data_IF_395135692046
#
_entry.id   IF_395135692046
#
_cell.length_a   1.000
_cell.length_b   1.000
_cell.length_c   1.000
_cell.angle_alpha   90.00
_cell.angle_beta   90.00
_cell.angle_gamma   90.00
#
_symmetry.space_group_name_H-M   'P 1'
#
loop_
_entity.id
_entity.type
_entity.pdbx_description
1 polymer ?
#
# COMPACT_ATOMS: atom_id res chain seq x y z
N UNK A 1 -73.30 41.75 -27.13
CA UNK A 1 -72.35 41.50 -25.46
C UNK A 1 -71.69 39.93 -25.91
N UNK A 2 -70.49 40.48 -26.07
CA UNK A 2 -69.67 39.30 -26.73
C UNK A 2 -68.46 39.26 -25.59
N UNK A 3 -67.98 38.39 -25.00
CA UNK A 3 -66.85 38.35 -24.07
C UNK A 3 -66.11 37.96 -24.77
N UNK A 4 -64.88 38.66 -24.61
CA UNK A 4 -63.17 38.20 -25.17
C UNK A 4 -62.54 37.61 -24.26
N UNK A 5 -62.56 36.28 -24.44
CA UNK A 5 -61.46 35.51 -23.58
C UNK A 5 -60.07 35.30 -23.81
N UNK A 6 -59.14 36.53 -23.05
CA UNK A 6 -57.89 36.45 -23.02
C UNK A 6 -56.78 35.23 -22.27
N UNK A 7 -56.45 34.48 -23.37
CA UNK A 7 -55.89 33.14 -22.50
C UNK A 7 -54.50 33.92 -22.30
N UNK A 8 -54.00 33.79 -20.91
CA UNK A 8 -52.26 34.30 -20.70
C UNK A 8 -51.56 33.27 -20.28
N UNK A 9 -50.87 32.84 -21.49
CA UNK A 9 -49.64 32.01 -21.26
C UNK A 9 -48.52 32.20 -20.62
N UNK A 10 -48.62 32.07 -19.06
CA UNK A 10 -48.01 31.73 -18.45
C UNK A 10 -46.42 30.83 -18.67
N UNK A 11 -45.19 30.70 -19.32
CA UNK A 11 -44.19 30.56 -19.65
C UNK A 11 -43.83 30.38 -18.51
N UNK A 12 -43.63 29.19 -17.64
CA UNK A 12 -42.55 29.01 -16.26
C UNK A 12 -41.49 28.67 -16.67
N UNK A 13 -40.00 29.66 -16.61
CA UNK A 13 -38.92 28.85 -17.33
C UNK A 13 -38.81 28.41 -15.85
N UNK A 14 -38.43 26.96 -15.64
CA UNK A 14 -37.64 26.45 -14.92
C UNK A 14 -36.22 27.03 -15.05
N UNK A 15 -35.62 27.10 -14.02
CA UNK A 15 -34.00 27.44 -14.41
C UNK A 15 -33.65 25.94 -14.16
N UNK A 16 -32.92 25.82 -15.64
CA UNK A 16 -32.15 24.73 -15.93
C UNK A 16 -31.16 24.77 -14.90
N UNK A 17 -31.00 23.91 -14.00
CA UNK A 17 -30.51 23.66 -12.82
C UNK A 17 -28.72 23.39 -13.29
N UNK A 18 -27.73 24.10 -13.54
CA UNK A 18 -26.82 24.04 -13.81
C UNK A 18 -25.71 23.40 -13.05
N UNK A 19 -25.30 22.03 -13.49
CA UNK A 19 -24.79 21.29 -13.38
C UNK A 19 -23.34 21.46 -13.28
N UNK A 20 -22.68 21.76 -11.87
CA UNK A 20 -21.19 22.31 -11.75
C UNK A 20 -20.34 21.54 -12.91
N UNK A 21 -19.35 21.35 -14.02
CA UNK A 21 -18.58 20.98 -14.11
C UNK A 21 -17.23 21.11 -14.09
N UNK A 22 -16.01 20.16 -13.91
CA UNK A 22 -15.32 19.92 -12.86
C UNK A 22 -14.19 18.93 -13.90
N UNK A 23 -13.01 19.51 -13.63
CA UNK A 23 -11.84 18.18 -14.76
C UNK A 23 -11.53 17.30 -13.34
N UNK A 24 -11.67 15.85 -14.09
CA UNK A 24 -11.53 14.66 -13.38
C UNK A 24 -10.30 13.79 -14.11
N UNK A 25 -8.84 13.62 -12.99
CA UNK A 25 -7.86 13.00 -12.98
C UNK A 25 -7.56 12.34 -12.39
N UNK A 26 -6.49 11.16 -12.38
CA UNK A 26 -6.10 10.50 -11.61
C UNK A 26 -5.24 10.27 -11.95
N UNK A 27 -3.76 10.30 -11.45
CA UNK A 27 -1.84 9.41 -11.97
C UNK A 27 -1.21 10.53 -11.46
N UNK A 28 0.01 10.85 -11.87
CA UNK A 28 1.30 11.18 -11.25
C UNK A 28 1.22 12.85 -11.11
N UNK A 29 1.54 13.77 -9.87
CA UNK A 29 1.15 15.15 -9.31
C UNK A 29 1.79 15.77 -10.73
N UNK A 30 3.15 15.24 -11.03
CA UNK A 30 3.98 16.16 -12.04
C UNK A 30 3.38 16.21 -13.59
N UNK A 31 2.92 15.46 -13.84
CA UNK A 31 2.89 15.68 -14.85
C UNK A 31 0.73 14.96 -15.49
N UNK A 32 -0.09 15.80 -14.99
CA UNK A 32 -1.54 15.67 -15.30
C UNK A 32 -1.60 15.79 -16.69
N UNK A 33 -1.63 14.32 -17.33
CA UNK A 33 -1.81 14.03 -18.93
C UNK A 33 -3.29 14.84 -18.86
N UNK A 34 -4.24 14.89 -20.21
CA UNK A 34 -5.24 15.81 -20.91
C UNK A 34 -5.95 15.15 -19.82
N UNK A 35 -6.81 15.97 -18.72
CA UNK A 35 -7.47 16.18 -17.57
C UNK A 35 -9.15 16.26 -18.54
N UNK A 36 -10.25 15.10 -18.48
CA UNK A 36 -10.98 15.36 -18.30
C UNK A 36 -11.97 16.44 -18.17
N UNK A 37 -12.81 16.84 -18.86
CA UNK A 37 -14.48 17.59 -18.11
C UNK A 37 -15.51 16.86 -18.13
N UNK A 38 -16.04 16.35 -16.56
CA UNK A 38 -16.92 15.71 -16.09
C UNK A 38 -18.22 17.15 -15.44
N UNK A 39 -19.63 16.65 -16.09
CA UNK A 39 -20.57 17.22 -15.36
C UNK A 39 -21.00 16.14 -13.84
N UNK A 40 -21.03 17.03 -13.27
CA UNK A 40 -21.00 16.56 -11.59
C UNK A 40 -22.72 15.94 -11.16
N UNK A 41 -22.75 15.38 -10.43
CA UNK A 41 -23.97 15.07 -10.26
C UNK A 41 -25.34 16.44 -9.38
N UNK A 42 -26.47 16.34 -9.33
CA UNK A 42 -26.79 17.14 -8.87
C UNK A 42 -26.84 17.76 -7.94
N UNK A 43 -25.93 16.71 -6.90
CA UNK A 43 -26.12 16.98 -5.26
C UNK A 43 -24.66 17.52 -4.72
N UNK A 44 -23.61 17.43 -6.08
CA UNK A 44 -22.03 17.80 -5.87
C UNK A 44 -22.51 19.55 -6.02
N UNK A 45 -21.56 20.14 -5.22
CA UNK A 45 -21.03 21.58 -5.00
C UNK A 45 -20.02 21.92 -5.16
N UNK A 46 -18.85 20.91 -5.61
CA UNK A 46 -17.74 21.43 -5.13
C UNK A 46 -17.08 20.36 -6.05
N UNK A 47 -15.94 21.50 -7.07
CA UNK A 47 -14.91 20.01 -7.24
C UNK A 47 -13.61 20.13 -6.18
N UNK A 48 -13.16 18.91 -6.19
CA UNK A 48 -11.74 18.82 -6.18
C UNK A 48 -10.44 18.32 -6.39
N UNK A 49 -9.33 18.87 -5.77
CA UNK A 49 -8.28 18.43 -6.14
C UNK A 49 -7.91 17.97 -5.06
N UNK A 50 -7.00 16.24 -4.79
CA UNK A 50 -6.54 15.94 -3.85
C UNK A 50 -5.11 15.26 -3.96
N UNK A 51 -4.05 15.72 -2.65
CA UNK A 51 -2.66 15.28 -3.54
C UNK A 51 -2.88 14.26 -2.37
N UNK A 52 -2.42 13.15 -2.99
CA UNK A 52 -1.85 11.76 -2.28
C UNK A 52 -0.48 11.81 -2.21
N UNK A 53 0.27 11.89 -0.98
CA UNK A 53 1.66 11.80 -1.09
C UNK A 53 1.96 10.61 -0.38
N UNK A 54 2.57 9.49 -0.68
CA UNK A 54 3.12 7.99 -0.19
C UNK A 54 4.20 8.58 0.19
N UNK A 55 4.79 8.36 1.45
CA UNK A 55 5.87 8.36 1.96
C UNK A 55 6.11 7.62 3.08
N UNK A 56 7.67 6.67 2.62
CA UNK A 56 7.88 5.47 3.08
C UNK A 56 8.48 4.65 2.33
N UNK A 57 8.09 3.25 1.99
CA UNK A 57 8.70 2.14 1.32
C UNK A 57 8.20 2.40 -0.45
N UNK A 58 7.06 3.65 -0.71
CA UNK A 58 6.13 3.38 -1.27
C UNK A 58 5.97 5.62 -1.28
N UNK A 59 7.20 5.66 -2.05
CA UNK A 59 7.20 6.99 -2.42
C UNK A 59 6.90 7.17 -3.82
N UNK A 60 5.67 8.03 -3.99
CA UNK A 60 4.74 8.77 -5.18
C UNK A 60 3.97 9.40 -4.55
N UNK A 61 3.57 10.36 -5.49
CA UNK A 61 2.59 11.60 -5.84
C UNK A 61 1.25 10.93 -6.63
N UNK A 62 0.14 11.17 -5.92
CA UNK A 62 -0.97 10.81 -7.11
C UNK A 62 -2.12 12.22 -6.47
N UNK A 63 -2.44 12.69 -7.96
CA UNK A 63 -3.03 13.80 -8.05
C UNK A 63 -4.38 12.97 -8.71
N UNK A 64 -5.65 13.52 -7.68
CA UNK A 64 -7.09 13.09 -7.63
C UNK A 64 -7.63 14.36 -7.96
N UNK A 65 -8.32 14.41 -8.67
CA UNK A 65 -9.69 15.23 -9.59
C UNK A 65 -10.70 14.90 -9.89
N UNK A 66 -11.99 15.74 -9.29
CA UNK A 66 -13.38 14.87 -9.36
C UNK A 66 -14.18 16.52 -8.73
N UNK A 67 -15.24 15.31 -8.14
CA UNK A 67 -16.55 16.42 -7.93
C UNK A 67 -17.02 15.71 -6.41
N UNK A 68 -17.91 16.40 -5.25
CA UNK A 68 -17.67 16.81 -4.08
C UNK A 68 -18.78 16.78 -3.58
N UNK A 69 -19.65 15.84 -3.46
CA UNK A 69 -21.12 16.07 -3.04
C UNK A 69 -21.48 16.67 -1.58
N UNK A 70 -21.98 17.45 -1.41
CA UNK A 70 -22.00 19.18 -0.67
C UNK A 70 -22.18 18.93 1.02
N UNK A 71 -20.61 18.30 1.65
CA UNK A 71 -20.31 18.65 2.94
C UNK A 71 -18.77 18.93 3.10
N UNK A 72 -18.50 20.48 2.84
CA UNK A 72 -17.36 20.68 3.07
C UNK A 72 -16.30 20.91 4.10
N UNK A 73 -16.75 19.54 5.05
CA UNK A 73 -16.00 19.66 6.10
C UNK A 73 -14.84 17.84 5.46
N UNK A 74 -14.85 17.77 4.38
CA UNK A 74 -13.93 17.55 3.30
C UNK A 74 -12.56 18.16 2.79
N UNK A 75 -12.87 19.20 2.75
CA UNK A 75 -12.51 20.29 1.69
C UNK A 75 -11.18 20.48 3.04
N UNK A 76 -10.11 21.65 2.27
CA UNK A 76 -8.97 22.12 3.08
C UNK A 76 -8.56 21.51 4.15
N UNK A 77 -8.26 19.91 4.00
CA UNK A 77 -8.02 18.96 5.11
C UNK A 77 -6.79 18.05 4.26
N UNK A 78 -6.24 18.59 5.71
CA UNK A 78 -4.75 17.45 5.36
C UNK A 78 -4.56 16.40 6.27
N UNK A 79 -4.74 14.76 5.99
CA UNK A 79 -4.81 13.72 6.95
C UNK A 79 -3.47 13.23 6.34
N UNK A 80 -3.01 12.58 7.78
CA UNK A 80 -1.27 11.40 7.97
C UNK A 80 -2.47 10.36 9.00
N UNK A 81 -2.02 9.56 7.69
CA UNK A 81 -2.02 8.07 8.22
C UNK A 81 -0.88 7.30 7.61
N UNK A 82 -0.64 6.61 8.94
CA UNK A 82 0.36 5.92 9.52
C UNK A 82 0.15 4.72 9.38
N UNK A 83 0.77 3.60 8.06
CA UNK A 83 0.25 2.11 7.66
C UNK A 83 1.99 1.44 7.89
N UNK A 84 2.18 1.45 8.93
CA UNK A 84 3.46 0.83 9.51
C UNK A 84 4.75 0.96 9.20
N UNK A 85 5.00 1.05 7.79
CA UNK A 85 5.95 1.22 6.88
C UNK A 85 5.81 2.77 5.52
N UNK A 86 4.14 2.98 5.62
CA UNK A 86 3.86 3.88 4.46
C UNK A 86 3.36 4.83 5.60
N UNK A 87 3.41 5.93 5.12
CA UNK A 87 3.30 7.17 5.82
C UNK A 87 2.09 7.91 4.86
N UNK A 88 0.70 7.92 4.87
CA UNK A 88 0.00 8.43 3.42
C UNK A 88 -0.15 9.85 3.91
N UNK A 89 0.13 10.74 3.54
CA UNK A 89 -0.59 12.33 3.41
C UNK A 89 -1.55 12.35 1.83
N UNK A 90 -2.61 12.84 2.77
CA UNK A 90 -3.52 12.88 2.10
C UNK A 90 -4.29 14.96 1.87
N UNK A 91 -3.78 15.83 0.86
CA UNK A 91 -5.00 17.02 1.36
C UNK A 91 -6.10 17.23 0.28
N UNK A 92 -6.75 17.63 0.85
CA UNK A 92 -7.55 18.07 -0.10
C UNK A 92 -7.98 19.62 -0.31
N UNK A 93 -8.12 20.14 -1.63
CA UNK A 93 -8.72 21.79 -1.62
C UNK A 93 -9.88 21.40 -2.73
N UNK A 94 -10.63 22.49 -2.27
CA UNK A 94 -12.26 22.22 -2.84
C UNK A 94 -12.26 23.93 -3.60
N UNK A 95 -13.28 23.93 -4.58
CA UNK A 95 -13.67 24.89 -5.39
C UNK A 95 -15.27 25.13 -6.01
N UNK A 96 -15.70 25.91 -6.02
CA UNK A 96 -17.28 25.89 -6.18
C UNK A 96 -17.95 26.79 -7.57
N UNK A 97 -16.90 27.01 -8.40
CA UNK A 97 -17.05 27.27 -9.61
C UNK A 97 -16.68 26.37 -10.70
N UNK A 98 -17.31 26.69 -12.36
CA UNK A 98 -17.02 25.77 -13.08
C UNK A 98 -15.48 25.41 -13.50
N UNK A 99 -15.15 24.16 -13.62
CA UNK A 99 -13.73 24.23 -14.17
C UNK A 99 -12.30 24.20 -13.10
N UNK A 100 -13.05 24.89 -11.73
CA UNK A 100 -11.92 25.70 -10.87
C UNK A 100 -11.14 25.18 -10.45
N UNK A 101 -10.77 23.49 -10.47
CA UNK A 101 -9.94 22.68 -10.13
C UNK A 101 -8.90 22.21 -11.47
N UNK A 102 -9.00 23.19 -12.38
CA UNK A 102 -7.59 23.14 -13.17
C UNK A 102 -6.84 23.43 -12.48
N UNK A 103 -5.99 24.52 -11.68
CA UNK A 103 -4.61 24.70 -11.19
C UNK A 103 -4.61 24.30 -9.32
N UNK A 104 -5.74 24.08 -9.39
CA UNK A 104 -5.92 23.54 -7.78
C UNK A 104 -4.47 22.67 -7.61
N UNK A 105 -3.68 22.33 -6.94
CA UNK A 105 -1.70 21.48 -6.45
C UNK A 105 -2.00 21.74 -5.36
N UNK A 106 -2.84 20.46 -4.57
CA UNK A 106 -3.23 20.73 -2.90
C UNK A 106 -1.45 20.55 -2.37
N UNK A 107 -0.67 21.18 -1.51
CA UNK A 107 0.12 21.31 -0.92
C UNK A 107 0.42 20.20 0.07
N UNK A 108 1.74 19.29 0.79
CA UNK A 108 1.53 18.56 1.32
C UNK A 108 2.68 18.54 2.12
N UNK A 109 3.62 19.59 1.85
CA UNK A 109 4.77 20.16 2.76
C UNK A 109 4.75 20.29 4.11
N UNK A 110 5.21 19.04 4.87
CA UNK A 110 5.66 19.55 5.95
C UNK A 110 6.71 20.61 6.28
N UNK A 111 6.68 21.99 6.87
CA UNK A 111 7.74 23.03 6.65
C UNK A 111 9.28 22.29 8.23
N UNK A 112 9.03 21.32 7.78
CA UNK A 112 10.37 20.93 8.69
C UNK A 112 10.79 20.20 7.88
N UNK A 113 12.16 21.06 7.13
CA UNK A 113 12.94 19.95 6.57
C UNK A 113 14.11 19.95 7.64
N UNK A 114 14.57 18.49 7.30
CA UNK A 114 16.14 18.14 8.01
C UNK A 114 17.63 18.15 7.03
N UNK A 115 17.47 18.88 6.43
CA UNK A 115 18.35 18.88 4.95
C UNK A 115 19.13 17.54 4.22
N UNK A 116 17.96 16.51 4.70
CA UNK A 116 18.50 15.31 4.00
C UNK A 116 18.13 14.84 2.50
N UNK A 117 18.42 14.57 1.73
CA UNK A 117 18.31 14.31 0.59
C UNK A 117 18.44 12.38 0.21
N UNK A 118 17.81 11.90 -0.23
CA UNK A 118 17.97 10.40 -0.79
C UNK A 118 17.44 10.38 -1.89
N UNK A 119 18.38 9.01 -2.23
CA UNK A 119 18.11 8.60 -3.46
C UNK A 119 16.61 7.82 -3.69
N UNK A 120 15.46 7.71 -4.31
CA UNK A 120 14.65 7.35 -5.04
C UNK A 120 14.40 6.05 -6.19
N UNK A 121 13.52 4.77 -5.95
CA UNK A 121 13.43 4.08 -7.10
C UNK A 121 12.38 3.31 -6.37
N UNK A 122 11.27 3.08 -7.45
CA UNK A 122 10.63 1.69 -7.09
C UNK A 122 10.37 0.96 -8.61
N UNK A 123 11.01 -0.47 -8.86
CA UNK A 123 11.25 -1.01 -9.86
C UNK A 123 11.86 -1.96 -9.28
N UNK A 124 12.25 -2.82 -10.73
CA UNK A 124 13.53 -3.97 -10.79
C UNK A 124 14.68 -3.49 -10.02
N UNK A 125 15.61 -4.64 -9.07
CA UNK A 125 16.86 -3.96 -8.95
C UNK A 125 17.64 -3.47 -10.15
N UNK A 126 18.04 -3.70 -11.32
CA UNK A 126 18.62 -3.19 -12.32
C UNK A 126 18.60 -1.87 -12.50
N UNK A 127 16.96 -1.19 -12.65
CA UNK A 127 17.01 0.11 -12.33
C UNK A 127 16.84 0.82 -11.09
N UNK A 128 17.07 0.15 -10.22
CA UNK A 128 17.40 1.13 -8.81
C UNK A 128 18.54 0.58 -8.43
N UNK A 129 19.72 0.88 -9.00
CA UNK A 129 20.78 0.56 -8.56
C UNK A 129 21.80 1.92 -8.86
N UNK A 130 22.53 2.07 -8.46
CA UNK A 130 23.62 3.37 -8.47
C UNK A 130 23.62 4.84 -7.96
N UNK A 131 24.43 5.17 -7.98
CA UNK A 131 24.67 6.98 -7.86
C UNK A 131 24.05 8.07 -8.53
N UNK A 132 23.66 7.90 -9.94
CA UNK A 132 22.69 8.45 -11.01
C UNK A 132 20.98 8.34 -10.79
N UNK A 133 20.27 8.10 -9.42
CA UNK A 133 18.93 7.61 -9.37
C UNK A 133 18.84 9.80 -9.03
N UNK A 134 17.07 9.63 -9.09
CA UNK A 134 16.39 10.82 -9.04
C UNK A 134 16.73 10.84 -7.24
N UNK A 135 16.77 12.11 -6.43
CA UNK A 135 16.74 12.57 -5.42
C UNK A 135 15.31 13.40 -4.68
N UNK A 136 15.25 13.04 -3.59
CA UNK A 136 13.79 13.40 -2.98
C UNK A 136 14.52 14.31 -1.75
N UNK A 137 13.84 15.71 -1.07
CA UNK A 137 14.51 16.19 0.15
C UNK A 137 13.32 15.12 0.91
N UNK A 138 14.02 14.98 2.37
CA UNK A 138 13.56 14.44 3.33
C UNK A 138 12.39 15.49 3.76
N UNK A 139 11.04 15.89 4.48
CA UNK A 139 10.78 16.48 5.19
C UNK A 139 9.58 15.84 6.31
N UNK A 140 9.13 16.58 7.36
CA UNK A 140 8.52 16.11 8.23
C UNK A 140 9.03 15.32 9.00
N UNK A 141 8.74 14.25 9.60
CA UNK A 141 9.58 13.70 10.24
C UNK A 141 10.08 12.19 9.65
N UNK A 142 10.55 12.47 8.62
CA UNK A 142 11.51 11.31 8.03
C UNK A 142 13.18 12.06 8.11
N UNK A 143 13.68 11.41 8.89
CA UNK A 143 15.18 11.89 9.70
C UNK A 143 16.36 10.97 8.60
N UNK A 144 15.63 10.57 7.96
CA UNK A 144 16.35 9.06 7.42
C UNK A 144 16.31 8.61 5.78
N UNK A 145 17.25 8.17 4.96
CA UNK A 145 17.38 7.33 4.09
C UNK A 145 17.04 6.25 4.28
N UNK A 146 16.07 5.22 3.21
CA UNK A 146 16.12 3.87 3.66
C UNK A 146 15.97 3.17 2.22
N UNK A 147 16.15 1.94 1.94
CA UNK A 147 16.02 0.98 0.90
C UNK A 147 15.60 -0.37 1.24
N UNK A 148 14.94 -0.80 0.42
CA UNK A 148 14.19 -2.38 1.01
C UNK A 148 14.42 -3.33 -0.18
N UNK A 149 14.81 -4.49 -0.42
CA UNK A 149 14.79 -5.12 -0.95
C UNK A 149 13.58 -6.56 -1.11
N UNK A 150 13.28 -6.56 -1.68
CA UNK A 150 12.07 -7.82 -1.68
C UNK A 150 12.10 -8.45 -2.97
N UNK A 151 11.84 -9.52 -2.20
CA UNK A 151 11.97 -10.85 -3.29
C UNK A 151 10.33 -11.99 -3.20
N UNK A 152 10.19 -12.49 -3.34
CA UNK A 152 9.31 -13.27 -3.54
C UNK A 152 8.82 -14.02 -4.73
N UNK A 153 8.06 -15.32 -4.53
CA UNK A 153 7.59 -16.50 -5.62
C UNK A 153 5.84 -16.83 -5.20
N UNK A 154 5.44 -16.25 -6.10
CA UNK A 154 3.85 -16.35 -6.26
C UNK A 154 3.40 -17.65 -5.79
N UNK A 155 3.69 -18.16 -6.98
CA UNK A 155 3.16 -19.41 -7.80
C UNK A 155 4.38 -20.03 -9.10
N UNK A 156 4.98 -20.62 -8.82
CA UNK A 156 6.50 -21.26 -10.05
C UNK A 156 7.56 -21.03 -9.93
N UNK A 157 7.87 -20.91 -10.91
CA UNK A 157 9.84 -20.73 -10.48
C UNK A 157 10.39 -19.68 -11.01
N UNK A 158 8.66 -18.12 -11.32
CA UNK A 158 9.70 -17.06 -11.28
C UNK A 158 9.42 -16.00 -10.41
N UNK A 159 10.95 -15.95 -9.65
CA UNK A 159 10.85 -14.77 -8.84
C UNK A 159 10.85 -13.35 -9.19
N UNK A 160 9.84 -12.65 -8.67
CA UNK A 160 9.59 -11.40 -8.54
C UNK A 160 10.38 -10.36 -7.75
N UNK A 161 11.65 -9.79 -8.35
CA UNK A 161 12.17 -8.89 -7.28
C UNK A 161 11.70 -7.48 -7.64
N UNK A 162 11.49 -6.51 -6.41
CA UNK A 162 11.63 -5.19 -6.52
C UNK A 162 12.59 -4.46 -5.46
N UNK A 163 12.49 -3.43 -5.72
CA UNK A 163 13.55 -2.79 -4.63
C UNK A 163 13.10 -1.17 -4.98
N UNK A 164 13.06 -0.50 -3.33
CA UNK A 164 12.56 0.84 -3.29
C UNK A 164 13.18 1.78 -2.64
N UNK A 165 13.65 2.63 -2.68
CA UNK A 165 14.63 3.56 -2.20
C UNK A 165 13.58 4.53 -2.03
N UNK A 166 14.08 5.36 -0.52
CA UNK A 166 13.27 6.88 -0.45
C UNK A 166 13.82 7.42 1.02
N UNK A 167 12.92 8.49 1.34
CA UNK A 167 13.06 8.54 2.96
C UNK A 167 12.24 8.23 3.65
N UNK A 168 12.51 8.21 4.89
CA UNK A 168 11.62 7.46 5.62
C UNK A 168 12.26 7.41 7.62
N UNK A 169 11.22 7.46 8.59
CA UNK A 169 11.76 7.60 9.71
C UNK A 169 10.61 6.22 10.44
N UNK A 170 11.39 4.99 10.35
CA UNK A 170 10.74 3.73 10.40
C UNK A 170 11.87 2.99 12.07
N UNK A 171 10.86 2.91 12.87
CA UNK A 171 11.70 2.21 13.67
C UNK A 171 11.84 0.26 13.71
N UNK A 172 11.34 -0.16 12.88
CA UNK A 172 11.16 -1.32 12.46
C UNK A 172 12.63 -1.30 11.18
N UNK A 173 13.19 -0.28 11.26
CA UNK A 173 14.78 -0.44 10.25
C UNK A 173 15.57 -1.18 10.50
N UNK A 174 16.22 -2.09 9.80
CA UNK A 174 17.19 -3.52 10.07
C UNK A 174 16.24 -4.47 9.88
N UNK A 175 15.46 -4.68 10.04
CA UNK A 175 14.38 -6.06 10.33
C UNK A 175 14.42 -6.74 8.65
N UNK A 176 14.45 -7.81 9.22
CA UNK A 176 13.69 -8.97 8.24
C UNK A 176 12.93 -9.83 8.42
N UNK A 177 11.97 -9.46 6.98
CA UNK A 177 10.80 -10.06 6.87
C UNK A 177 10.68 -11.44 6.22
N UNK A 178 11.22 -13.05 6.57
CA UNK A 178 10.42 -13.89 5.39
C UNK A 178 9.68 -15.07 5.84
N UNK A 179 9.41 -15.69 4.80
CA UNK A 179 8.40 -16.91 5.02
C UNK A 179 8.74 -17.65 3.77
N UNK A 180 8.39 -19.31 3.89
CA UNK A 180 9.00 -19.97 3.20
C UNK A 180 7.88 -21.08 3.57
N UNK A 181 6.98 -21.76 2.51
CA UNK A 181 6.86 -22.99 2.67
C UNK A 181 7.30 -24.22 2.26
N UNK A 182 8.73 -25.01 2.65
CA UNK A 182 9.49 -25.27 2.77
C UNK A 182 9.83 -25.38 1.03
N UNK A 183 9.53 -24.58 0.03
CA UNK A 183 10.07 -24.93 -1.23
C UNK A 183 10.92 -23.56 -0.79
N UNK A 184 12.36 -24.64 -1.46
CA UNK A 184 12.99 -23.77 -1.71
C UNK A 184 13.01 -22.87 -3.55
N UNK A 185 13.50 -21.52 -3.73
CA UNK A 185 14.45 -20.64 -2.76
C UNK A 185 13.09 -20.31 -1.87
N UNK A 186 13.43 -19.17 -1.03
CA UNK A 186 12.35 -18.88 -0.22
C UNK A 186 10.99 -18.65 -0.60
N UNK A 187 10.03 -17.97 -0.18
CA UNK A 187 8.58 -17.93 -0.34
C UNK A 187 8.41 -16.37 -0.71
N UNK A 188 9.12 -15.96 0.42
CA UNK A 188 9.36 -14.43 0.10
C UNK A 188 10.15 -14.01 1.02
N UNK A 189 10.84 -12.87 0.84
CA UNK A 189 12.01 -12.33 1.74
C UNK A 189 11.71 -10.40 1.37
N UNK A 190 12.12 -10.14 2.25
CA UNK A 190 12.04 -8.44 2.65
C UNK A 190 12.86 -8.68 3.73
N UNK A 191 14.10 -7.28 2.57
CA UNK A 191 14.95 -6.72 4.09
C UNK A 191 14.86 -5.04 3.94
N UNK A 192 15.15 -4.37 4.96
CA UNK A 192 15.26 -3.33 5.00
C UNK A 192 16.67 -2.80 5.88
N UNK A 193 17.25 -1.25 5.24
CA UNK A 193 18.46 -0.76 5.52
C UNK A 193 18.14 0.44 5.08
N UNK A 194 18.33 1.36 6.34
CA UNK A 194 18.47 2.73 6.53
C UNK A 194 19.68 3.55 6.87
N UNK A 195 19.75 4.70 6.92
CA UNK A 195 21.38 5.10 7.12
C UNK A 195 20.81 6.85 7.20
N UNK A 196 21.26 7.42 8.22
CA UNK A 196 21.63 9.01 8.26
C UNK A 196 22.58 9.79 7.37
N UNK A 197 22.47 10.62 6.97
CA UNK A 197 22.98 11.49 6.07
C UNK A 197 22.44 11.60 4.55
N UNK A 198 22.44 12.42 3.64
CA UNK A 198 22.31 12.44 2.43
C UNK A 198 22.76 11.22 1.57
N UNK A 199 21.93 11.14 0.41
CA UNK A 199 22.30 10.14 -0.94
C UNK A 199 23.55 8.71 0.17
N UNK A 200 23.07 8.52 1.09
CA UNK A 200 23.58 7.30 1.86
C UNK A 200 22.78 5.91 1.63
N UNK A 201 21.64 6.05 1.16
CA UNK A 201 20.85 4.52 0.26
C UNK A 201 21.15 4.36 -0.82
N UNK A 202 22.59 4.49 -1.29
CA UNK A 202 22.76 3.65 -2.30
C UNK A 202 23.52 1.88 -2.56
N UNK A 203 22.69 1.60 -1.59
CA UNK A 203 23.15 0.04 -1.66
C UNK A 203 22.81 -0.53 -2.48
N UNK A 204 22.81 -1.84 -3.21
CA UNK A 204 22.27 -2.95 -4.16
C UNK A 204 21.28 -3.85 -3.45
N UNK A 205 20.69 -4.04 -4.29
CA UNK A 205 19.61 -5.75 -3.62
C UNK A 205 20.37 -5.96 -2.98
N UNK A 206 19.25 -6.81 -1.68
CA UNK A 206 20.04 -7.62 -0.59
C UNK A 206 19.61 -8.82 -1.36
N UNK A 207 20.49 -9.93 -1.33
CA UNK A 207 19.95 -11.38 -1.48
C UNK A 207 20.16 -11.70 -0.05
N UNK A 208 18.66 -12.92 0.18
CA UNK A 208 18.56 -13.34 0.93
C UNK A 208 18.92 -15.01 0.98
N UNK A 209 19.31 -15.76 1.70
CA UNK A 209 19.31 -16.87 2.31
C UNK A 209 18.48 -17.65 3.26
N UNK A 210 17.85 -18.50 3.16
CA UNK A 210 17.27 -19.03 4.31
C UNK A 210 17.79 -19.53 5.59
N UNK A 211 18.95 -19.56 6.03
CA UNK A 211 20.22 -19.61 6.45
C UNK A 211 19.48 -21.14 6.98
N UNK A 212 20.73 -21.56 8.06
CA UNK A 212 20.58 -22.58 8.56
C UNK A 212 19.06 -23.44 9.34
N UNK A 213 18.73 -24.76 9.45
CA UNK A 213 17.80 -25.03 10.49
C UNK A 213 17.88 -24.39 11.79
N UNK A 214 16.92 -24.21 12.58
CA UNK A 214 16.70 -23.14 13.75
C UNK A 214 16.03 -24.32 14.69
N UNK A 215 15.53 -25.58 14.45
CA UNK A 215 14.78 -26.04 15.36
C UNK A 215 13.64 -26.09 15.74
N UNK A 216 12.99 -24.97 15.17
CA UNK A 216 11.67 -24.79 15.05
C UNK A 216 11.35 -25.60 13.94
N UNK A 217 9.96 -25.96 14.20
CA UNK A 217 9.25 -27.01 13.00
C UNK A 217 7.78 -26.87 13.04
N UNK A 218 7.12 -26.70 11.58
CA UNK A 218 5.84 -26.25 12.03
C UNK A 218 5.37 -27.10 10.05
N UNK A 219 4.04 -27.07 10.35
CA UNK A 219 3.24 -27.72 8.76
C UNK A 219 3.38 -26.51 7.77
N UNK A 220 2.91 -27.33 6.98
CA UNK A 220 3.59 -27.04 5.75
C UNK A 220 2.48 -27.10 4.33
N UNK A 221 1.95 -26.42 3.61
CA UNK A 221 1.35 -26.90 2.36
C UNK A 221 1.29 -25.60 1.59
N UNK A 222 0.92 -26.03 0.25
CA UNK A 222 0.17 -24.84 -0.65
C UNK A 222 -0.60 -25.28 -2.01
N UNK A 223 -1.95 -24.29 -1.51
CA UNK A 223 -3.14 -24.82 -2.62
C UNK A 223 -3.23 -24.97 -3.63
N UNK A 224 -1.25 -24.95 -4.73
CA UNK A 224 -1.20 -24.89 -5.97
C UNK A 224 -0.56 -26.56 -5.96
N UNK A 225 -0.38 -27.11 -4.67
CA UNK A 225 -0.37 -28.40 -4.80
C UNK A 225 -1.38 -29.60 -5.09
N UNK A 226 -1.08 -30.95 -5.58
CA UNK A 226 -2.17 -31.47 -5.80
C UNK A 226 -2.46 -31.99 -4.43
N UNK A 227 -4.30 -31.98 -3.59
CA UNK A 227 -4.79 -32.01 -2.65
C UNK A 227 -4.67 -30.30 -1.53
N UNK A 228 -3.55 -29.81 -2.22
CA UNK A 228 -3.62 -28.27 -1.35
C UNK A 228 -3.05 -28.85 0.16
N UNK A 229 -3.85 -27.57 0.94
CA UNK A 229 -3.85 -27.56 2.19
C UNK A 229 -4.72 -28.62 3.29
N UNK A 230 -5.36 -29.49 2.51
CA UNK A 230 -6.09 -30.61 3.25
C UNK A 230 -5.35 -31.41 4.23
N UNK A 231 -6.06 -31.89 5.57
CA UNK A 231 -5.49 -32.49 6.63
C UNK A 231 -4.08 -33.75 5.80
N UNK A 232 -4.72 -34.49 4.59
CA UNK A 232 -4.35 -35.50 4.26
C UNK A 232 -2.55 -35.17 3.60
N UNK A 233 -2.71 -33.72 3.26
CA UNK A 233 -1.54 -33.53 2.38
C UNK A 233 -0.43 -32.34 2.61
N UNK A 234 -0.81 -32.13 4.27
CA UNK A 234 -0.40 -30.91 5.23
C UNK A 234 0.79 -31.99 5.43
N UNK A 235 2.41 -31.35 5.37
CA UNK A 235 3.35 -31.98 5.87
C UNK A 235 4.19 -31.35 6.96
N UNK A 236 5.32 -31.74 7.83
CA UNK A 236 6.04 -31.23 8.57
C UNK A 236 7.57 -30.57 7.97
N UNK A 237 8.18 -29.13 8.10
CA UNK A 237 9.10 -28.75 7.79
C UNK A 237 9.96 -28.36 9.37
N UNK A 238 10.92 -28.18 8.44
CA UNK A 238 12.16 -27.52 9.71
C UNK A 238 12.18 -26.02 9.17
N UNK A 239 12.53 -25.25 10.22
CA UNK A 239 12.40 -23.74 10.08
C UNK A 239 14.06 -23.40 9.87
N UNK A 240 14.09 -22.35 9.59
CA UNK A 240 15.59 -21.89 8.96
C UNK A 240 16.01 -20.46 9.46
N UNK A 241 17.07 -20.01 9.35
CA UNK A 241 17.43 -18.80 9.98
C UNK A 241 16.80 -17.79 10.48
N UNK A 242 16.03 -17.27 10.30
CA UNK A 242 15.04 -16.02 11.77
C UNK A 242 13.42 -16.85 11.54
N UNK A 243 12.94 -17.40 11.02
CA UNK A 243 11.56 -18.32 10.79
C UNK A 243 11.38 -18.81 11.69
N UNK A 244 11.31 -18.10 13.13
CA UNK A 244 10.86 -18.57 14.12
C UNK A 244 9.64 -18.79 14.62
N UNK A 245 8.19 -18.16 13.94
CA UNK A 245 6.96 -18.72 13.82
C UNK A 245 6.23 -19.46 12.70
N UNK A 246 5.24 -20.27 13.16
CA UNK A 246 4.86 -21.17 12.39
C UNK A 246 3.82 -19.97 11.69
N UNK A 247 3.12 -20.35 10.29
CA UNK A 247 2.22 -19.47 9.90
C UNK A 247 1.08 -20.14 8.99
N UNK A 248 0.17 -19.15 9.27
CA UNK A 248 -0.77 -19.52 7.97
C UNK A 248 -1.57 -18.75 7.28
N UNK A 249 -1.45 -18.96 6.14
CA UNK A 249 -2.02 -17.72 5.13
C UNK A 249 -3.25 -18.18 4.46
N UNK A 250 -4.51 -17.44 4.72
CA UNK A 250 -5.55 -17.50 4.83
C UNK A 250 -6.83 -16.49 4.05
N UNK A 251 -7.00 -17.21 2.38
CA UNK A 251 -7.47 -16.76 1.48
C UNK A 251 -8.77 -16.19 1.92
N UNK A 252 -9.23 -15.46 1.74
CA UNK A 252 -10.74 -14.17 1.55
C UNK A 252 -12.01 -15.52 1.02
N UNK A 253 -11.74 -16.07 0.02
CA UNK A 253 -12.41 -16.56 -0.74
C UNK A 253 -12.60 -17.97 0.17
N UNK A 254 -14.05 -18.61 0.74
CA UNK A 254 -14.27 -19.28 1.51
C UNK A 254 -12.84 -19.66 3.08
N UNK A 255 -12.44 -18.65 3.20
CA UNK A 255 -11.78 -18.29 4.55
C UNK A 255 -10.62 -19.46 4.50
N UNK A 256 -10.17 -20.43 3.82
CA UNK A 256 -9.29 -21.84 3.19
C UNK A 256 -7.86 -21.49 3.73
N UNK A 257 -7.33 -21.70 4.49
CA UNK A 257 -5.94 -21.67 4.33
C UNK A 257 -5.42 -22.72 2.79
N UNK A 258 -4.38 -21.27 2.48
CA UNK A 258 -3.86 -21.74 0.91
C UNK A 258 -2.59 -22.01 1.06
N UNK A 259 -1.71 -21.67 2.52
CA UNK A 259 -0.47 -22.15 2.26
C UNK A 259 -0.35 -21.98 4.06
N UNK A 260 0.95 -22.97 4.33
CA UNK A 260 1.19 -22.92 5.59
C UNK A 260 3.31 -22.93 5.47
N UNK A 261 3.26 -22.32 6.55
CA UNK A 261 5.22 -22.62 6.65
C UNK A 261 5.24 -21.90 7.78
N UNK A 262 7.06 -21.50 7.98
CA UNK A 262 7.91 -20.70 8.47
C UNK A 262 7.91 -19.35 8.24
N UNK A 263 8.01 -18.40 9.45
CA UNK A 263 8.06 -17.10 9.03
C UNK A 263 8.69 -16.38 10.35
N UNK A 264 9.57 -15.07 9.79
CA UNK A 264 9.90 -14.10 10.66
C UNK A 264 9.01 -13.59 11.55
N UNK A 265 8.78 -13.24 12.55
CA UNK A 265 8.11 -12.05 13.63
C UNK A 265 7.75 -10.80 12.54
N UNK A 266 9.11 -10.24 11.83
CA UNK A 266 8.32 -9.25 11.35
C UNK A 266 7.58 -9.20 10.04
N UNK A 267 7.47 -11.00 9.56
CA UNK A 267 6.59 -10.97 8.54
C UNK A 267 5.28 -11.18 9.38
N UNK A 268 5.11 -11.66 10.10
CA UNK A 268 3.88 -11.66 10.81
C UNK A 268 3.12 -10.22 11.27
N UNK A 269 3.90 -9.49 11.45
CA UNK A 269 3.34 -8.24 11.80
C UNK A 269 3.18 -7.48 10.82
N UNK A 270 3.59 -7.84 9.45
CA UNK A 270 3.25 -7.40 8.10
C UNK A 270 3.85 -5.96 8.02
N UNK A 271 5.15 -5.81 8.18
CA UNK A 271 5.88 -4.80 8.39
C UNK A 271 6.67 -4.80 7.15
N UNK A 272 6.46 -5.46 6.30
CA UNK A 272 6.73 -5.11 4.91
C UNK A 272 5.20 -4.96 3.48
N UNK A 273 5.72 -4.40 2.51
CA UNK A 273 4.58 -4.30 1.75
C UNK A 273 3.58 -5.91 1.38
N UNK A 274 2.61 -5.84 1.55
CA UNK A 274 2.16 -7.05 1.55
C UNK A 274 2.57 -7.51 -0.29
N UNK A 275 3.01 -9.44 0.30
CA UNK A 275 3.32 -9.87 -0.87
C UNK A 275 1.88 -9.64 -2.19
N UNK A 276 2.46 -9.40 -3.47
CA UNK A 276 1.29 -9.57 -4.33
C UNK A 276 0.79 -10.83 -4.50
N UNK A 277 0.54 -11.89 -2.92
CA UNK A 277 -1.03 -12.61 -3.49
C UNK A 277 -1.88 -12.47 -4.20
N UNK A 278 -2.05 -12.98 -5.45
CA UNK A 278 -2.86 -12.16 -6.34
C UNK A 278 -4.48 -12.81 -5.32
N UNK A 279 -4.51 -13.23 -4.66
CA UNK A 279 -5.86 -13.58 -3.64
C UNK A 279 -6.06 -12.07 -2.31
N UNK A 280 -7.21 -11.84 -2.06
CA UNK A 280 -6.72 -10.95 -0.44
C UNK A 280 -6.93 -12.00 0.33
N UNK A 281 -6.28 -11.75 1.60
CA UNK A 281 -5.84 -12.66 2.44
C UNK A 281 -5.61 -11.81 3.61
N UNK A 282 -5.56 -13.21 4.72
CA UNK A 282 -5.11 -12.79 6.42
C UNK A 282 -3.73 -13.80 6.64
N UNK A 283 -3.23 -12.86 7.36
CA UNK A 283 -2.29 -13.93 8.11
C UNK A 283 -2.32 -14.26 9.33
N UNK A 284 -2.14 -15.73 9.81
CA UNK A 284 -2.34 -16.13 11.38
C UNK A 284 -1.05 -16.28 11.58
N UNK A 285 -0.21 -16.12 13.13
CA UNK A 285 0.88 -16.51 13.30
C UNK A 285 1.05 -17.21 14.73
N UNK A 286 1.96 -18.25 15.12
CA UNK A 286 1.78 -18.74 16.40
C UNK A 286 3.41 -18.79 16.42
N UNK A 287 3.81 -19.27 18.21
CA UNK A 287 4.92 -19.71 19.10
C UNK A 287 4.94 -20.92 19.13
N UNK A 288 5.98 -21.42 18.56
CA UNK A 288 6.35 -22.96 19.24
C UNK A 288 5.90 -23.96 18.09
N UNK A 289 6.89 -25.34 17.91
CA UNK A 289 7.01 -25.99 16.96
C UNK A 289 5.19 -26.88 17.14
N UNK A 290 4.73 -26.72 15.79
CA UNK A 290 3.80 -27.47 15.52
C UNK A 290 2.87 -26.77 15.84
N UNK A 291 2.48 -24.99 16.21
CA UNK A 291 1.49 -24.52 16.63
C UNK A 291 0.34 -24.34 15.60
N UNK A 292 0.54 -24.33 14.29
CA UNK A 292 0.11 -24.12 13.13
C UNK A 292 -1.00 -25.47 12.69
N UNK A 293 -1.41 -26.48 13.66
CA UNK A 293 -1.80 -27.64 13.34
C UNK A 293 -3.03 -27.55 12.90
N UNK A 294 -3.65 -28.13 11.55
CA UNK A 294 -4.93 -28.36 11.03
C UNK A 294 -5.66 -28.62 11.61
N UNK A 295 -7.09 -27.84 12.14
CA UNK A 295 -8.31 -28.28 12.66
C UNK A 295 -8.69 -27.38 14.39
N UNK A 296 -8.36 -26.35 14.77
CA UNK A 296 -9.22 -25.29 15.76
C UNK A 296 -9.46 -23.94 14.91
N UNK A 297 -10.72 -24.25 14.62
CA UNK A 297 -11.63 -23.14 14.03
C UNK A 297 -12.55 -23.47 15.72
N UNK A 298 -11.53 -22.83 17.42
CA UNK A 298 -12.69 -22.02 17.78
C UNK A 298 -11.68 -22.06 19.01
N UNK A 299 -11.66 -21.06 19.98
CA UNK A 299 -11.38 -20.43 21.20
C UNK A 299 -10.17 -20.34 21.79
N UNK A 300 -9.02 -19.60 22.12
CA UNK A 300 -8.30 -19.66 23.05
C UNK A 300 -7.06 -19.45 22.91
N UNK A 301 -5.98 -18.72 22.37
CA UNK A 301 -5.64 -17.45 22.73
C UNK A 301 -5.38 -16.50 21.46
N UNK A 302 -6.34 -15.77 21.34
CA UNK A 302 -6.09 -14.62 20.28
C UNK A 302 -5.79 -13.55 21.01
N UNK A 303 -4.16 -13.69 21.56
CA UNK A 303 -3.83 -11.94 22.63
C UNK A 303 -3.83 -11.37 21.47
N UNK A 304 -5.05 -10.17 21.14
CA UNK A 304 -5.04 -8.52 20.91
C UNK A 304 -3.99 -7.94 21.48
N UNK A 305 -3.23 -7.94 20.88
CA UNK A 305 -2.44 -6.37 21.57
C UNK A 305 -2.76 -5.11 20.35
N UNK A 306 -3.36 -4.24 21.45
CA UNK A 306 -3.68 -2.81 21.15
C UNK A 306 -1.98 -2.01 20.80
#
# INVERSE_FOLDING_TARGET
MNILMGITFTSILLPLASSLQCYQYQGVSWLPQKQNVITCEPNAAFCTSTLIKLNGTLYGEILVKGCLAGNESTCNKTTTTDKKITQIYESVQCCNTELCNSDLIPDVSSTKDHGIQCYVCNGNPASCNGDQLPTVRCTGEQTQCMEISIEGAVTGNEKTRLMLKGCGNLTSCGEFAAFSNGLQPLSYSAAMRCCKGSACNSGTFAESEPGKENGVECYSCADSEQGGCSPEHVKKMKCTGAMTQCLDIIGDTHNRIIMKGCATDSFCQRLYPDFRIPVKSSTSCCSGSLCNQVGIGTSEEAKTKN
#
